data_IF_702189484096
#
_entry.id   IF_702189484096
#
_cell.length_a   1.000
_cell.length_b   1.000
_cell.length_c   1.000
_cell.angle_alpha   90.00
_cell.angle_beta   90.00
_cell.angle_gamma   90.00
#
_symmetry.space_group_name_H-M   'P 1'
#
loop_
_entity.id
_entity.type
_entity.pdbx_description
1 polymer ?
#
# COMPACT_ATOMS: atom_id res chain seq x y z
N UNK A 1 -10.11 1.89 3.34
CA UNK A 1 -9.13 0.87 3.62
C UNK A 1 -7.78 1.24 3.24
N UNK A 2 -6.78 1.69 4.51
CA UNK A 2 -5.65 2.03 4.43
C UNK A 2 -4.50 1.22 5.27
N UNK A 3 -3.88 0.58 4.27
CA UNK A 3 -2.94 -0.42 5.03
C UNK A 3 -1.35 0.04 5.02
N UNK A 4 -0.42 -0.23 5.54
CA UNK A 4 0.54 0.24 5.83
C UNK A 4 1.68 -0.62 6.53
N UNK A 5 3.23 -0.72 5.67
CA UNK A 5 3.88 -1.95 5.93
C UNK A 5 4.47 -1.17 7.57
N UNK A 6 5.22 -1.98 7.91
CA UNK A 6 6.27 -1.72 8.90
C UNK A 6 7.44 -0.79 8.17
N UNK A 7 8.57 0.02 8.74
CA UNK A 7 9.64 0.51 8.22
C UNK A 7 10.41 -0.89 7.69
N UNK A 8 10.58 -0.27 6.53
CA UNK A 8 11.27 -1.74 5.62
C UNK A 8 12.47 -1.69 5.77
N UNK A 9 13.07 -3.09 5.72
CA UNK A 9 14.96 -3.41 5.79
C UNK A 9 15.26 -2.84 6.78
N UNK A 10 14.21 -2.68 7.89
CA UNK A 10 15.38 -2.35 9.37
C UNK A 10 15.00 -3.29 10.37
N UNK A 11 16.26 -3.69 11.53
CA UNK A 11 16.13 -5.12 11.59
C UNK A 11 15.35 -5.11 13.14
N UNK A 12 14.30 -6.04 12.71
CA UNK A 12 13.32 -6.78 13.58
C UNK A 12 12.18 -6.43 13.28
N UNK A 13 11.82 -5.55 11.75
CA UNK A 13 10.87 -5.54 10.96
C UNK A 13 10.54 -6.61 9.60
N UNK A 14 12.00 -7.86 9.96
CA UNK A 14 11.40 -8.95 8.80
C UNK A 14 10.62 -9.93 9.70
N UNK A 15 10.31 -10.53 8.42
CA UNK A 15 9.23 -11.82 8.82
C UNK A 15 7.74 -11.70 8.11
N UNK A 16 6.82 -12.26 8.71
CA UNK A 16 5.43 -12.38 8.31
C UNK A 16 4.64 -11.53 9.74
N UNK A 17 4.13 -10.53 9.37
CA UNK A 17 3.13 -9.95 9.75
C UNK A 17 1.80 -9.76 9.62
N UNK A 18 0.66 -10.03 10.48
CA UNK A 18 -0.47 -10.44 10.47
C UNK A 18 -1.21 -9.36 11.22
N UNK A 19 -1.39 -8.20 10.51
CA UNK A 19 -2.72 -7.04 11.18
C UNK A 19 -3.89 -7.31 11.29
N UNK A 20 -4.51 -7.33 12.41
CA UNK A 20 -5.78 -7.29 12.27
C UNK A 20 -6.12 -6.30 13.28
N UNK A 21 -7.36 -5.46 12.68
CA UNK A 21 -8.39 -4.43 13.52
C UNK A 21 -8.28 -4.99 14.74
N UNK A 22 -9.06 -6.08 15.34
CA UNK A 22 -9.40 -6.77 16.26
C UNK A 22 -7.72 -7.35 17.46
N UNK A 23 -6.99 -7.49 17.16
CA UNK A 23 -5.80 -7.74 17.32
C UNK A 23 -4.49 -6.76 17.30
N UNK A 24 -4.08 -5.69 18.06
CA UNK A 24 -3.24 -4.69 17.59
C UNK A 24 -1.89 -5.60 18.56
N UNK A 25 -0.84 -5.56 17.38
CA UNK A 25 0.62 -6.43 18.03
C UNK A 25 1.66 -4.46 18.32
N UNK A 26 2.12 -4.45 19.64
CA UNK A 26 3.47 -3.97 20.08
C UNK A 26 4.31 -4.63 19.19
N UNK A 27 4.91 -3.84 18.21
CA UNK A 27 6.17 -3.88 17.96
C UNK A 27 7.16 -2.65 18.61
N UNK A 28 8.58 -3.76 18.67
CA UNK A 28 9.73 -2.61 18.97
C UNK A 28 10.97 -2.85 17.90
N UNK A 29 10.94 -1.50 17.57
CA UNK A 29 12.02 -1.69 16.25
C UNK A 29 13.49 -1.66 17.07
N UNK A 30 14.48 -1.97 16.27
CA UNK A 30 15.95 -2.13 16.66
C UNK A 30 16.69 -2.96 17.83
N UNK A 31 16.01 -3.96 17.98
CA UNK A 31 16.76 -4.74 19.02
C UNK A 31 17.71 -5.42 18.84
N UNK A 32 18.53 -5.12 17.43
CA UNK A 32 19.89 -5.75 16.53
C UNK A 32 21.32 -5.09 17.65
N UNK A 33 21.99 -6.02 18.06
CA UNK A 33 23.46 -5.29 18.07
C UNK A 33 24.03 -4.46 17.16
N UNK A 34 24.12 -4.47 15.96
CA UNK A 34 24.65 -3.21 14.84
C UNK A 34 23.57 -2.10 15.02
N UNK A 35 24.38 -1.49 15.79
CA UNK A 35 23.64 -0.02 15.83
C UNK A 35 24.76 1.26 15.39
N UNK A 36 24.96 0.84 14.43
CA UNK A 36 26.06 2.26 13.34
C UNK A 36 25.27 2.38 12.58
N UNK A 37 24.73 3.82 12.31
CA UNK A 37 24.05 4.83 11.77
C UNK A 37 23.64 4.36 10.86
N UNK A 38 22.19 4.36 10.89
CA UNK A 38 20.86 4.57 10.36
C UNK A 38 21.09 5.62 8.98
N UNK A 39 21.86 6.93 9.31
CA UNK A 39 21.99 7.30 7.98
C UNK A 39 22.24 7.55 6.63
N UNK A 40 23.24 6.08 6.78
CA UNK A 40 23.92 5.81 5.56
C UNK A 40 22.83 4.71 4.97
N UNK A 41 21.70 4.65 5.53
CA UNK A 41 20.58 3.70 5.12
C UNK A 41 19.87 4.23 4.03
N UNK A 42 19.66 5.72 3.77
CA UNK A 42 18.38 6.29 2.91
C UNK A 42 19.53 6.75 1.41
N UNK A 43 20.49 5.73 1.05
CA UNK A 43 21.23 6.13 0.06
C UNK A 43 20.72 4.23 -0.39
N UNK A 44 20.69 3.72 0.23
CA UNK A 44 20.42 2.11 0.10
C UNK A 44 18.98 1.70 -0.67
N UNK A 45 18.82 1.02 -1.90
CA UNK A 45 17.63 0.16 -2.13
C UNK A 45 17.90 -0.92 -2.84
N UNK A 46 17.20 -1.80 -1.84
CA UNK A 46 17.47 -2.73 -1.67
C UNK A 46 16.57 -3.74 -2.07
N UNK A 47 15.44 -3.12 -2.01
CA UNK A 47 13.65 -4.13 -2.72
C UNK A 47 14.07 -4.22 -4.30
N UNK A 48 13.75 -5.47 -4.54
CA UNK A 48 13.95 -6.43 -5.80
C UNK A 48 12.33 -6.55 -6.14
N UNK A 49 11.66 -7.02 -5.13
CA UNK A 49 10.43 -7.38 -5.40
C UNK A 49 9.56 -6.94 -4.24
N UNK A 50 7.84 -6.68 -5.37
CA UNK A 50 7.22 -6.52 -4.14
C UNK A 50 5.66 -7.48 -5.49
N UNK A 51 5.03 -8.57 -3.84
CA UNK A 51 3.89 -8.87 -4.44
C UNK A 51 2.98 -8.68 -3.82
N UNK A 52 1.24 -8.26 -4.28
CA UNK A 52 0.48 -7.33 -3.59
C UNK A 52 -0.79 -8.45 -3.96
N UNK A 53 -0.93 -9.18 -3.07
CA UNK A 53 -2.50 -9.99 -3.06
C UNK A 53 -3.52 -9.15 -2.97
N UNK A 54 -4.58 -9.13 -3.45
CA UNK A 54 -5.56 -7.97 -3.16
C UNK A 54 -7.07 -8.87 -3.22
N UNK A 55 -8.04 -8.68 -1.94
CA UNK A 55 -9.35 -9.56 -1.88
C UNK A 55 -10.60 -7.99 -2.06
N UNK A 56 -11.23 -7.96 -2.92
CA UNK A 56 -11.65 -6.93 -2.97
C UNK A 56 -12.76 -7.09 -4.33
N UNK A 57 -14.27 -6.09 -3.97
CA UNK A 57 -14.93 -6.15 -5.20
C UNK A 57 -15.46 -4.69 -4.94
N UNK A 58 -16.75 -4.52 -6.02
CA UNK A 58 -17.01 -3.41 -6.15
C UNK A 58 -18.55 -3.63 -5.69
N UNK A 59 -19.56 -2.65 -5.48
CA UNK A 59 -21.24 -2.48 -5.00
C UNK A 59 -21.62 -3.59 -5.56
N UNK A 60 -21.29 -3.93 -7.05
CA UNK A 60 -21.97 -5.23 -7.09
C UNK A 60 -22.77 -4.40 -8.38
N UNK A 61 -23.30 -3.28 -8.34
CA UNK A 61 -24.35 -3.02 -9.25
C UNK A 61 -24.32 -1.29 -10.32
N UNK A 62 -24.83 -1.40 -11.54
CA UNK A 62 -24.50 -0.32 -11.94
C UNK A 62 -25.65 0.12 -13.18
N UNK A 63 -25.92 1.06 -13.50
CA UNK A 63 -27.24 1.61 -14.38
C UNK A 63 -26.24 1.28 -15.86
N UNK A 64 -24.93 1.35 -16.23
CA UNK A 64 -24.71 1.01 -17.44
C UNK A 64 -24.30 -0.39 -17.63
N UNK A 65 -24.55 -1.45 -18.46
CA UNK A 65 -24.79 -2.74 -18.29
C UNK A 65 -23.30 -2.96 -19.31
N UNK A 66 -22.95 -2.10 -20.15
CA UNK A 66 -22.19 -2.30 -21.03
C UNK A 66 -20.71 -2.70 -20.81
N UNK A 67 -20.10 -2.13 -19.54
CA UNK A 67 -18.98 -1.90 -19.19
C UNK A 67 -18.75 -3.32 -17.74
N UNK A 68 -19.94 -3.81 -17.45
CA UNK A 68 -19.91 -4.98 -16.04
C UNK A 68 -19.49 -5.70 -16.35
N UNK A 69 -18.80 -6.79 -15.20
CA UNK A 69 -17.60 -7.48 -15.32
C UNK A 69 -16.47 -6.97 -16.04
N UNK A 70 -16.51 -5.89 -16.71
CA UNK A 70 -14.88 -5.86 -17.08
C UNK A 70 -14.68 -4.49 -16.13
N UNK A 71 -13.11 -4.22 -15.98
CA UNK A 71 -12.38 -3.30 -15.57
C UNK A 71 -12.49 -1.85 -15.88
N UNK A 72 -13.46 -1.43 -16.93
CA UNK A 72 -13.72 -0.43 -17.82
C UNK A 72 -14.52 0.73 -16.98
N UNK A 73 -14.41 1.57 -16.91
CA UNK A 73 -15.11 3.10 -16.31
C UNK A 73 -15.43 1.93 -14.94
N UNK A 74 -14.69 1.37 -14.24
CA UNK A 74 -14.56 1.10 -12.81
C UNK A 74 -13.91 2.44 -12.26
N UNK A 75 -14.48 2.52 -11.31
CA UNK A 75 -14.49 3.74 -9.99
C UNK A 75 -13.80 3.47 -8.76
N UNK A 76 -13.65 1.98 -8.69
CA UNK A 76 -13.18 1.36 -6.98
C UNK A 76 -11.70 0.73 -7.76
N UNK A 77 -10.61 1.14 -6.82
CA UNK A 77 -9.63 0.55 -7.14
C UNK A 77 -8.42 0.65 -5.79
N UNK A 78 -7.32 0.08 -6.07
CA UNK A 78 -5.92 -0.27 -5.10
C UNK A 78 -5.06 0.51 -5.55
N UNK A 79 -4.59 1.69 -4.95
CA UNK A 79 -3.62 2.04 -5.00
C UNK A 79 -2.18 1.78 -4.32
N UNK A 80 -0.94 2.14 -4.30
CA UNK A 80 0.25 1.95 -3.83
C UNK A 80 1.07 3.76 -4.01
N UNK A 81 1.84 3.91 -2.44
CA UNK A 81 2.52 4.50 -2.34
C UNK A 81 3.63 4.80 -1.50
N UNK A 82 4.67 5.47 -1.27
CA UNK A 82 5.99 5.29 -0.67
C UNK A 82 5.84 6.20 0.61
N UNK A 83 5.84 6.29 1.97
CA UNK A 83 5.94 7.25 2.91
C UNK A 83 7.33 6.77 3.34
N UNK A 84 8.24 7.93 3.44
CA UNK A 84 9.62 8.12 3.61
C UNK A 84 9.43 8.21 5.31
N UNK A 85 10.18 7.53 5.97
CA UNK A 85 10.35 7.45 7.58
C UNK A 85 11.31 8.78 7.62
N UNK A 86 10.60 9.20 8.36
CA UNK A 86 10.92 10.78 9.27
C UNK A 86 12.45 10.46 9.96
N UNK A 87 13.74 11.04 9.87
CA UNK A 87 14.66 11.10 10.88
C UNK A 87 14.91 10.66 12.70
N UNK A 88 13.78 11.52 13.43
CA UNK A 88 13.17 10.77 14.33
C UNK A 88 13.28 9.41 14.72
N UNK A 89 12.15 8.84 13.67
CA UNK A 89 12.39 6.98 14.07
C UNK A 89 13.16 6.97 14.14
N UNK A 90 14.46 6.96 13.02
CA UNK A 90 15.47 6.15 13.29
C UNK A 90 16.79 6.54 14.13
N UNK A 91 16.53 7.50 15.08
CA UNK A 91 17.40 7.80 16.44
C UNK A 91 17.06 8.04 17.65
N UNK A 92 15.42 6.82 17.73
CA UNK A 92 15.18 6.47 18.78
C UNK A 92 14.61 5.09 19.00
N UNK A 93 15.57 3.79 19.35
CA UNK A 93 15.54 3.08 19.04
C UNK A 93 14.65 1.74 20.02
N UNK A 94 13.74 2.45 20.41
CA UNK A 94 12.47 2.23 21.85
C UNK A 94 11.34 2.65 20.98
N UNK A 95 10.83 2.82 19.67
CA UNK A 95 9.74 3.35 19.67
C UNK A 95 8.58 1.63 19.47
N UNK A 96 8.27 1.90 20.37
CA UNK A 96 7.14 0.65 20.03
C UNK A 96 6.17 1.05 18.44
N UNK A 97 6.02 0.92 17.71
CA UNK A 97 5.53 1.15 16.29
C UNK A 97 4.16 1.05 16.89
N UNK A 98 3.14 1.77 16.43
CA UNK A 98 1.44 1.56 16.83
C UNK A 98 1.36 0.86 15.75
N UNK A 99 0.73 -0.21 15.97
CA UNK A 99 -0.39 -1.34 14.97
C UNK A 99 -1.24 -0.38 14.63
N UNK A 100 -2.18 0.82 15.06
CA UNK A 100 -2.52 1.71 14.86
C UNK A 100 -2.70 2.53 13.24
N UNK A 101 -1.42 2.36 13.06
CA UNK A 101 -0.99 3.18 11.67
C UNK A 101 -0.54 2.40 10.55
N UNK A 102 -1.43 0.91 10.61
CA UNK A 102 -1.27 -0.29 9.55
C UNK A 102 -2.86 0.12 9.28
N UNK A 103 -4.04 0.43 9.74
CA UNK A 103 -4.88 -0.10 9.60
C UNK A 103 -5.73 1.54 9.64
N UNK A 104 -5.71 2.69 8.46
CA UNK A 104 -6.83 3.80 8.99
C UNK A 104 -8.20 3.32 8.22
N UNK A 105 -9.58 3.43 8.89
CA UNK A 105 -9.99 3.49 10.08
C UNK A 105 -9.57 3.26 11.54
N UNK A 106 -8.85 3.51 12.34
CA UNK A 106 -9.22 3.16 13.07
C UNK A 106 -9.89 4.10 13.99
N UNK A 107 -11.39 3.91 14.36
CA UNK A 107 -12.72 4.80 14.53
C UNK A 107 -12.62 5.90 15.63
N UNK A 108 -11.19 6.12 16.19
CA UNK A 108 -10.69 6.32 17.37
C UNK A 108 -9.24 6.39 17.53
N UNK A 109 -8.80 7.01 16.61
CA UNK A 109 -7.69 7.95 17.14
C UNK A 109 -7.73 8.58 18.75
N UNK A 110 -9.56 8.97 18.31
CA UNK A 110 -10.12 10.17 19.74
C UNK A 110 -9.69 9.74 20.99
N UNK A 111 -9.92 8.71 21.36
CA UNK A 111 -10.68 8.69 22.96
C UNK A 111 -9.67 8.75 24.25
N UNK A 112 -8.84 8.81 24.28
CA UNK A 112 -7.32 8.80 25.18
C UNK A 112 -6.00 9.04 24.91
N UNK A 113 -5.64 10.27 25.12
CA UNK A 113 -4.50 11.03 26.04
C UNK A 113 -3.39 10.84 26.52
N UNK A 114 -2.76 11.51 25.97
CA UNK A 114 -0.92 12.04 26.93
C UNK A 114 0.05 11.36 26.05
N UNK A 115 -0.11 10.24 24.94
CA UNK A 115 0.78 10.66 24.37
C UNK A 115 0.98 10.81 22.64
N UNK A 116 1.75 11.88 22.23
CA UNK A 116 1.16 12.38 20.89
C UNK A 116 1.95 11.40 19.81
N UNK A 117 0.69 10.53 19.42
CA UNK A 117 1.74 9.52 18.32
C UNK A 117 1.80 10.53 17.22
N UNK A 118 3.02 10.14 16.04
CA UNK A 118 2.75 11.12 14.74
C UNK A 118 2.18 11.14 14.08
N UNK A 119 1.27 12.67 14.04
CA UNK A 119 0.20 13.31 13.74
C UNK A 119 0.70 13.05 12.22
N UNK A 120 0.32 12.08 11.47
CA UNK A 120 0.14 12.08 9.79
C UNK A 120 -1.64 12.85 9.52
N UNK A 121 -1.33 14.09 9.61
CA UNK A 121 -2.49 14.64 9.54
C UNK A 121 -3.59 13.94 8.38
N UNK A 122 -5.12 13.74 8.65
CA UNK A 122 -5.70 13.04 7.24
C UNK A 122 -5.75 14.16 6.00
N UNK A 123 -5.58 15.55 6.68
CA UNK A 123 -5.28 16.35 4.99
C UNK A 123 -3.91 16.33 4.51
N UNK A 124 -2.92 15.56 4.83
CA UNK A 124 -2.06 15.15 4.03
C UNK A 124 -2.25 13.77 3.26
N UNK A 125 -2.81 13.09 3.80
CA UNK A 125 -3.31 11.57 3.56
C UNK A 125 -4.12 11.63 2.48
N UNK A 126 -5.16 13.14 1.80
CA UNK A 126 -6.22 13.09 1.12
C UNK A 126 -5.54 14.01 -0.06
N UNK A 127 -4.32 14.88 0.62
CA UNK A 127 -2.96 15.36 -0.52
C UNK A 127 -2.49 14.54 -1.19
N UNK A 128 -1.66 13.42 -0.95
CA UNK A 128 -1.41 12.39 -1.48
C UNK A 128 -2.40 11.35 -1.91
N UNK A 129 -3.69 10.71 -2.08
CA UNK A 129 -4.63 10.22 -2.90
C UNK A 129 -4.86 10.80 -4.09
N UNK A 130 -4.83 9.97 -4.95
CA UNK A 130 -5.20 10.38 -6.70
C UNK A 130 -6.94 10.27 -5.99
N UNK A 131 -7.69 11.37 -6.69
CA UNK A 131 -9.13 11.61 -6.97
C UNK A 131 -9.54 10.86 -7.56
N UNK A 132 -8.80 10.27 -8.52
CA UNK A 132 -9.72 8.97 -9.64
C UNK A 132 -8.43 8.11 -9.92
N UNK A 133 -8.67 6.87 -10.47
CA UNK A 133 -7.74 5.82 -11.04
C UNK A 133 -6.84 6.75 -12.20
N UNK A 134 -5.55 6.90 -11.85
CA UNK A 134 -4.45 7.05 -12.68
C UNK A 134 -3.94 5.80 -13.25
N UNK A 135 -2.77 6.25 -13.73
CA UNK A 135 -1.35 5.21 -14.96
C UNK A 135 -0.99 4.71 -14.50
N UNK A 136 -0.81 4.66 -13.21
CA UNK A 136 0.08 4.20 -12.45
C UNK A 136 -0.55 3.07 -11.21
N UNK A 137 -1.81 3.57 -11.22
CA UNK A 137 -2.59 2.88 -9.79
C UNK A 137 -2.19 1.01 -10.00
N UNK A 138 -2.53 0.64 -8.88
CA UNK A 138 -2.26 -0.43 -8.28
C UNK A 138 -3.26 -1.95 -9.55
N UNK A 139 -4.32 -1.26 -9.17
CA UNK A 139 -5.37 -2.55 -9.31
C UNK A 139 -6.78 -1.87 -9.42
N UNK A 140 -7.67 -2.17 -10.29
CA UNK A 140 -9.25 -2.47 -10.51
C UNK A 140 -9.80 -3.16 -10.17
N UNK A 141 -10.91 -2.85 -9.45
CA UNK A 141 -11.63 -3.88 -9.45
C UNK A 141 -13.23 -4.05 -10.27
N UNK A 142 -13.61 -5.27 -10.55
CA UNK A 142 -14.85 -5.67 -11.86
C UNK A 142 -15.81 -4.16 -11.63
N UNK A 143 -16.39 -3.54 -12.51
CA UNK A 143 -17.29 -2.99 -12.64
C UNK A 143 -18.64 -3.21 -12.16
N UNK A 144 -19.57 -3.36 -11.28
CA UNK A 144 -20.63 -3.55 -11.06
C UNK A 144 -20.39 -5.28 -10.67
N UNK A 145 -19.52 -5.69 -10.07
CA UNK A 145 -19.83 -7.24 -9.44
C UNK A 145 -19.47 -7.03 -8.02
N UNK A 146 -20.34 -7.61 -7.27
CA UNK A 146 -20.26 -8.22 -5.99
C UNK A 146 -19.78 -8.71 -5.35
N UNK A 147 -19.42 -9.84 -5.89
CA UNK A 147 -18.07 -10.89 -6.19
C UNK A 147 -16.93 -10.91 -6.03
N UNK A 148 -16.35 -11.04 -4.23
CA UNK A 148 -15.16 -10.67 -4.10
C UNK A 148 -14.11 -11.32 -5.66
N UNK A 149 -12.91 -10.93 -5.94
CA UNK A 149 -12.03 -11.39 -6.54
C UNK A 149 -10.69 -11.12 -6.33
N UNK A 150 -9.98 -12.30 -6.29
CA UNK A 150 -8.58 -12.29 -5.76
C UNK A 150 -7.51 -11.52 -6.94
N UNK A 151 -6.84 -10.74 -6.87
CA UNK A 151 -5.90 -9.99 -7.66
C UNK A 151 -4.41 -10.31 -7.14
N UNK A 152 -3.49 -10.71 -8.04
CA UNK A 152 -2.50 -10.82 -7.57
C UNK A 152 -1.11 -9.84 -8.85
N UNK A 153 -0.31 -8.91 -8.16
CA UNK A 153 0.40 -7.63 -8.66
C UNK A 153 2.07 -8.27 -8.30
N UNK A 154 2.27 -8.02 -9.39
CA UNK A 154 4.08 -8.40 -9.23
C UNK A 154 4.73 -7.34 -9.40
N UNK A 155 5.58 -6.84 -9.35
CA UNK A 155 6.33 -5.17 -9.13
C UNK A 155 8.39 -6.05 -9.52
N UNK A 156 8.91 -5.36 -10.04
CA UNK A 156 10.00 -5.86 -9.63
C UNK A 156 11.45 -5.19 -9.99
N UNK A 157 12.60 -4.84 -9.42
CA UNK A 157 13.07 -3.71 -10.13
C UNK A 157 13.84 -4.05 -11.25
N UNK A 158 13.84 -5.23 -12.09
CA UNK A 158 14.23 -5.38 -13.28
C UNK A 158 12.96 -4.99 -14.01
N UNK A 159 11.59 -4.67 -14.15
CA UNK A 159 10.71 -4.14 -14.78
C UNK A 159 11.03 -2.98 -15.45
N UNK A 160 10.93 -3.15 -16.90
CA UNK A 160 11.16 -2.02 -17.89
C UNK A 160 9.57 -1.44 -18.27
N UNK A 161 10.16 -0.29 -18.87
CA UNK A 161 8.48 0.82 -19.51
C UNK A 161 7.80 -0.06 -20.30
N UNK A 162 7.00 -0.57 -20.41
CA UNK A 162 5.97 -1.97 -20.80
C UNK A 162 5.68 -1.05 -22.43
N UNK A 163 5.68 -1.74 -23.81
CA UNK A 163 4.98 -1.93 -24.94
C UNK A 163 4.03 -1.27 -24.96
N UNK A 164 3.54 -0.63 -25.85
CA UNK A 164 2.36 -0.03 -26.29
C UNK A 164 0.80 -1.27 -25.91
N UNK A 165 1.74 -2.56 -26.69
CA UNK A 165 0.68 -3.79 -26.39
C UNK A 165 0.93 -4.58 -24.48
N UNK A 166 1.87 -4.70 -24.53
CA UNK A 166 2.06 -4.84 -22.67
C UNK A 166 1.09 -3.91 -21.76
N UNK A 167 1.51 -2.91 -22.22
CA UNK A 167 0.44 -1.22 -21.64
C UNK A 167 -1.34 -1.78 -21.59
N UNK A 168 -1.62 -1.67 -22.98
CA UNK A 168 -2.74 -2.21 -23.45
C UNK A 168 -3.19 -3.60 -22.75
N UNK A 169 -2.71 -4.56 -22.37
CA UNK A 169 -3.02 -6.19 -21.58
C UNK A 169 -2.68 -5.71 -20.03
N UNK A 170 -2.50 -4.92 -19.44
CA UNK A 170 -2.17 -4.16 -18.15
C UNK A 170 -3.20 -3.82 -18.32
N UNK A 171 -3.80 -2.81 -18.89
CA UNK A 171 -5.24 -2.36 -18.63
C UNK A 171 -6.19 -3.21 -18.54
N UNK A 172 -6.38 -3.76 -19.93
CA UNK A 172 -7.05 -5.05 -19.57
C UNK A 172 -7.21 -6.11 -18.71
N UNK A 173 -6.49 -6.39 -17.73
CA UNK A 173 -6.31 -6.91 -16.54
C UNK A 173 -6.86 -5.87 -15.06
N UNK A 174 -6.98 -4.56 -15.80
CA UNK A 174 -7.35 -3.47 -14.69
C UNK A 174 -6.03 -2.89 -13.91
N UNK A 175 -4.80 -3.53 -14.20
CA UNK A 175 -3.73 -2.22 -14.04
C UNK A 175 -3.30 -1.16 -14.62
N UNK A 176 -2.80 -0.38 -13.81
CA UNK A 176 -2.41 0.83 -14.68
C UNK A 176 -1.70 0.48 -15.83
N UNK A 177 -1.83 1.48 -16.98
CA UNK A 177 -0.92 1.18 -17.83
C UNK A 177 1.06 1.54 -17.74
N UNK A 178 0.98 2.33 -16.76
CA UNK A 178 2.24 2.69 -16.37
C UNK A 178 2.71 2.42 -14.87
N UNK A 179 2.09 1.49 -14.77
CA UNK A 179 2.43 0.66 -13.20
C UNK A 179 3.52 0.24 -12.99
N UNK A 180 3.67 -0.97 -14.33
CA UNK A 180 5.02 -1.93 -13.96
C UNK A 180 6.15 -1.49 -15.28
N UNK A 181 6.97 -0.30 -14.47
CA UNK A 181 7.92 0.39 -14.67
C UNK A 181 9.24 0.09 -13.72
N UNK A 182 9.12 -0.18 -12.88
CA UNK A 182 9.92 -0.98 -11.84
C UNK A 182 10.72 0.13 -11.02
N UNK A 183 10.19 1.66 -11.86
CA UNK A 183 10.75 2.84 -10.66
C UNK A 183 10.23 2.74 -8.98
N UNK A 184 8.64 2.36 -8.91
CA UNK A 184 8.32 2.06 -7.80
C UNK A 184 9.50 1.08 -6.49
N UNK A 185 10.08 0.26 -7.01
CA UNK A 185 10.82 -1.10 -6.68
C UNK A 185 12.30 -0.47 -6.59
N UNK A 186 12.61 0.43 -7.56
CA UNK A 186 14.06 0.97 -8.00
C UNK A 186 14.04 2.14 -7.02
N UNK A 187 13.43 3.12 -6.36
CA UNK A 187 13.33 4.02 -5.87
C UNK A 187 13.09 3.63 -4.21
N UNK A 188 12.59 2.69 -3.83
CA UNK A 188 11.78 2.55 -2.49
C UNK A 188 13.61 2.17 -1.75
N UNK A 189 13.46 3.04 -0.70
CA UNK A 189 14.71 3.35 0.32
C UNK A 189 14.52 2.23 1.82
N UNK A 190 15.92 1.74 2.54
CA UNK A 190 15.44 1.78 3.68
C UNK A 190 14.94 2.37 4.38
N UNK A 191 14.07 2.14 5.20
CA UNK A 191 13.31 2.73 6.29
C UNK A 191 11.40 3.28 5.87
N UNK A 192 11.70 3.12 4.43
CA UNK A 192 10.73 3.60 3.65
C UNK A 192 9.85 2.67 3.79
N UNK A 193 8.50 2.97 3.78
CA UNK A 193 6.83 2.42 4.26
C UNK A 193 5.71 2.30 2.88
N UNK A 194 5.75 0.86 2.86
CA UNK A 194 4.69 0.63 1.94
C UNK A 194 3.12 1.28 2.13
N UNK A 195 2.57 2.00 1.48
CA UNK A 195 0.85 2.08 1.76
C UNK A 195 0.09 2.30 0.81
N UNK A 196 -0.87 1.38 1.00
CA UNK A 196 -1.85 0.55 0.07
C UNK A 196 -3.48 1.23 0.38
N UNK A 197 -3.48 1.83 -0.54
CA UNK A 197 -4.99 2.54 -0.39
C UNK A 197 -6.20 1.76 -1.01
N UNK A 198 -7.32 1.45 -0.56
CA UNK A 198 -8.80 1.08 -1.14
C UNK A 198 -9.64 2.17 -1.39
N UNK A 199 -10.21 2.20 -2.66
CA UNK A 199 -10.46 3.72 -2.93
C UNK A 199 -11.66 3.33 -3.90
N UNK A 200 -12.74 4.47 -3.99
CA UNK A 200 -14.16 4.36 -4.29
C UNK A 200 -14.37 5.47 -4.88
N UNK A 201 -14.64 5.89 -6.00
CA UNK A 201 -15.20 7.37 -6.18
C UNK A 201 -16.78 7.42 -7.30
N UNK A 202 -17.53 8.39 -6.50
CA UNK A 202 -18.87 8.81 -6.90
C UNK A 202 -19.80 8.38 -5.72
N UNK A 203 -21.14 8.87 -5.76
CA UNK A 203 -22.31 8.25 -4.91
C UNK A 203 -22.50 7.10 -5.86
N UNK A 204 -22.75 6.15 -4.42
CA UNK A 204 -22.94 4.54 -5.10
C UNK A 204 -21.90 3.86 -5.84
N UNK A 205 -20.88 3.74 -5.43
CA UNK A 205 -19.81 3.33 -5.89
C UNK A 205 -19.02 3.19 -4.91
N UNK A 206 -18.44 1.62 -4.49
CA UNK A 206 -18.76 1.14 -3.11
C UNK A 206 -17.44 0.35 -3.05
N UNK A 207 -16.38 -0.03 -2.73
CA UNK A 207 -14.93 -0.17 -2.50
C UNK A 207 -14.92 -1.22 -1.26
N UNK A 208 -15.10 -2.75 -1.41
CA UNK A 208 -15.46 -4.23 -0.21
C UNK A 208 -14.16 -4.44 -0.20
N UNK A 209 -13.13 -3.82 0.43
CA UNK A 209 -11.95 -4.75 0.72
C UNK A 209 -11.75 -5.82 1.86
N UNK A 210 -11.64 -6.45 1.34
CA UNK A 210 -11.85 -8.01 2.52
C UNK A 210 -10.18 -8.37 2.76
N UNK A 211 -9.76 -7.93 2.38
CA UNK A 211 -8.09 -8.45 2.54
C UNK A 211 -7.34 -8.06 1.72
N UNK A 212 -5.74 -7.81 2.12
CA UNK A 212 -4.44 -7.15 1.03
C UNK A 212 -3.54 -8.35 2.42
N UNK A 213 -2.11 -7.88 1.23
CA UNK A 213 -1.13 -8.57 1.76
C UNK A 213 0.01 -8.07 0.93
N UNK A 214 0.96 -8.01 1.17
CA UNK A 214 2.21 -7.24 0.80
C UNK A 214 3.47 -8.01 1.34
N UNK A 215 3.65 -8.84 -0.03
CA UNK A 215 4.99 -9.56 0.16
C UNK A 215 6.18 -8.73 -0.45
N UNK A 216 7.25 -8.93 0.33
CA UNK A 216 8.50 -7.73 -0.26
C UNK A 216 10.19 -8.30 -0.03
N UNK A 217 10.40 -8.61 -1.11
CA UNK A 217 11.80 -9.16 -1.11
C UNK A 217 13.02 -7.86 -1.38
N UNK A 218 14.10 -8.50 -0.50
CA UNK A 218 15.21 -7.52 -0.56
C UNK A 218 16.44 -8.44 -0.75
N UNK A 219 17.65 -7.82 -1.36
CA UNK A 219 18.91 -8.23 -1.45
C UNK A 219 19.20 -8.46 0.10
N UNK A 220 20.19 -9.67 0.03
CA UNK A 220 20.68 -9.37 1.64
C UNK A 220 22.34 -9.07 1.53
#
# INVERSE_FOLDING_TARGET
MYMRTLPLAIPGTEGDFVFSPQEPKEIRLGAGPERSNLSCYDKLHPCRRIVFELWSHDQGWSSSLTDRGTYRESFTWWDASVETAQPEITDNPDISWPSLLVFADAKKLEATRDVSPVQFHQDELERVRPPIPNDKLLQRNLHAVSETRHHTVEWSYVDAAASAEDQHALENCGRGRLSADGSFVRNLKVGDCIVLWASARFPGWEMHAEKAKISVYWAV
#
